data_IF_060489972391
#
_entry.id   IF_060489972391
#
_cell.length_a   1.000
_cell.length_b   1.000
_cell.length_c   1.000
_cell.angle_alpha   90.00
_cell.angle_beta   90.00
_cell.angle_gamma   90.00
#
_symmetry.space_group_name_H-M   'P 1'
#
loop_
_entity.id
_entity.type
_entity.pdbx_description
1 polymer ?
#
# COMPACT_ATOMS: atom_id res chain seq x y z
N UNK A 1 5.58 -14.80 -18.60
CA UNK A 1 6.18 -13.21 -18.89
C UNK A 1 7.34 -13.39 -19.86
N UNK A 2 7.92 -12.58 -20.83
CA UNK A 2 8.74 -12.84 -21.64
C UNK A 2 10.22 -13.16 -20.83
N UNK A 3 11.48 -13.45 -21.06
CA UNK A 3 12.92 -13.73 -20.19
C UNK A 3 13.26 -12.86 -20.21
N UNK A 4 12.78 -11.28 -21.07
CA UNK A 4 13.68 -10.00 -20.75
C UNK A 4 12.86 -9.13 -20.01
N UNK A 5 11.43 -9.70 -18.89
CA UNK A 5 11.13 -8.72 -18.20
C UNK A 5 11.87 -8.38 -16.72
N UNK A 6 12.12 -7.37 -16.95
CA UNK A 6 13.42 -6.63 -15.86
C UNK A 6 12.44 -6.02 -14.46
N UNK A 7 13.05 -6.67 -13.62
CA UNK A 7 12.54 -5.96 -12.38
C UNK A 7 11.94 -4.59 -12.17
N UNK A 8 11.42 -4.28 -10.97
CA UNK A 8 11.04 -2.89 -10.61
C UNK A 8 12.21 -1.77 -10.43
N UNK A 9 12.73 -1.93 -9.49
CA UNK A 9 14.01 -1.28 -9.33
C UNK A 9 15.05 -0.91 -10.59
N UNK A 10 15.36 -1.77 -11.65
CA UNK A 10 15.65 -1.84 -12.76
C UNK A 10 15.05 -0.98 -13.62
N UNK A 11 14.00 -1.48 -13.45
CA UNK A 11 12.88 -0.24 -14.53
C UNK A 11 12.95 0.71 -14.57
N UNK A 12 12.79 1.49 -12.98
CA UNK A 12 12.59 2.32 -12.36
C UNK A 12 13.93 3.06 -12.34
N UNK A 13 15.29 2.36 -12.17
CA UNK A 13 16.81 3.21 -12.23
C UNK A 13 16.71 3.93 -13.95
N UNK A 14 16.01 2.26 -14.72
CA UNK A 14 16.78 2.95 -16.13
C UNK A 14 15.68 4.41 -16.32
N UNK A 15 14.55 4.11 -15.96
CA UNK A 15 13.75 5.54 -16.37
C UNK A 15 14.13 6.53 -15.97
N UNK A 16 14.43 6.57 -14.54
CA UNK A 16 15.42 8.22 -14.18
C UNK A 16 16.46 8.04 -14.85
N UNK A 17 17.42 7.68 -15.11
CA UNK A 17 18.78 7.62 -15.73
C UNK A 17 18.29 8.44 -16.95
N UNK A 18 17.41 7.99 -17.90
CA UNK A 18 16.64 8.36 -19.12
C UNK A 18 16.27 10.09 -18.75
N UNK A 19 15.58 10.29 -17.74
CA UNK A 19 15.07 11.36 -17.19
C UNK A 19 15.71 12.58 -16.93
N UNK A 20 16.91 11.98 -16.14
CA UNK A 20 17.96 12.56 -15.69
C UNK A 20 18.85 13.19 -16.61
N UNK A 21 18.87 12.38 -17.63
CA UNK A 21 20.20 12.92 -18.88
C UNK A 21 19.73 13.71 -19.84
N UNK A 22 18.08 13.82 -20.08
CA UNK A 22 17.11 14.82 -20.76
C UNK A 22 16.68 16.05 -19.98
N UNK A 23 17.23 16.38 -18.47
CA UNK A 23 17.07 17.05 -17.72
C UNK A 23 15.02 17.79 -17.16
N UNK A 24 14.72 16.28 -17.38
CA UNK A 24 12.95 15.76 -17.39
C UNK A 24 12.61 15.31 -16.26
N UNK A 25 13.82 15.08 -15.14
CA UNK A 25 13.36 14.04 -14.05
C UNK A 25 12.51 14.93 -13.27
N UNK A 26 11.80 13.76 -12.04
CA UNK A 26 11.56 14.40 -11.00
C UNK A 26 12.25 15.42 -10.14
N UNK A 27 13.38 15.26 -9.97
CA UNK A 27 14.72 16.12 -9.35
C UNK A 27 14.60 17.21 -9.74
N UNK A 28 14.59 17.51 -11.64
CA UNK A 28 15.12 18.67 -12.14
C UNK A 28 13.77 19.50 -12.32
N UNK A 29 12.84 19.01 -13.13
CA UNK A 29 11.86 19.70 -12.97
C UNK A 29 10.55 19.48 -12.25
N UNK A 30 10.47 20.51 -11.51
CA UNK A 30 9.17 20.59 -10.47
C UNK A 30 7.59 20.47 -11.03
N UNK A 31 7.68 21.38 -12.19
CA UNK A 31 6.23 21.04 -12.88
C UNK A 31 6.34 20.49 -14.19
N UNK A 32 5.17 20.23 -14.98
CA UNK A 32 4.76 20.22 -16.12
C UNK A 32 4.67 21.04 -16.79
N UNK A 33 4.78 21.08 -17.75
CA UNK A 33 4.46 22.38 -19.44
C UNK A 33 3.06 22.89 -19.09
N UNK A 34 1.93 22.38 -18.85
CA UNK A 34 0.97 23.13 -18.45
C UNK A 34 0.95 23.62 -17.25
N UNK A 35 1.85 23.80 -15.80
CA UNK A 35 1.64 24.89 -15.15
C UNK A 35 1.42 23.26 -13.83
N UNK A 36 1.00 22.25 -14.25
CA UNK A 36 0.65 21.08 -13.14
C UNK A 36 1.74 20.85 -12.49
N UNK A 37 2.02 20.08 -11.22
CA UNK A 37 2.94 19.23 -10.48
C UNK A 37 3.31 18.35 -11.31
N UNK A 38 4.63 18.40 -11.01
CA UNK A 38 5.82 17.06 -11.89
C UNK A 38 5.56 15.84 -11.19
N UNK A 39 4.80 15.51 -10.09
CA UNK A 39 4.64 14.88 -9.39
C UNK A 39 3.13 15.35 -8.55
N UNK A 40 2.42 14.20 -9.24
CA UNK A 40 1.21 13.88 -8.30
C UNK A 40 1.20 12.98 -7.57
N UNK A 41 0.42 12.77 -6.06
CA UNK A 41 0.78 11.61 -5.51
C UNK A 41 -0.67 10.30 -6.09
N UNK A 42 0.18 9.04 -6.55
CA UNK A 42 -0.85 8.41 -7.22
C UNK A 42 -1.98 7.55 -6.09
N UNK A 43 -2.87 7.77 -6.17
CA UNK A 43 -3.67 6.80 -5.36
C UNK A 43 -4.72 6.13 -6.06
N UNK A 44 -4.97 4.89 -5.32
CA UNK A 44 -6.22 4.16 -5.48
C UNK A 44 -7.26 4.43 -5.32
N UNK A 45 -8.27 4.82 -6.21
CA UNK A 45 -9.56 5.44 -6.00
C UNK A 45 -10.58 5.11 -5.13
N UNK A 46 -10.53 3.73 -5.36
CA UNK A 46 -11.57 2.54 -4.61
C UNK A 46 -11.45 3.02 -2.88
N UNK A 47 -9.97 2.72 -2.27
CA UNK A 47 -9.76 2.78 -0.83
C UNK A 47 -9.11 4.50 -0.87
N UNK A 48 -9.02 5.54 -1.49
CA UNK A 48 -8.68 6.44 -1.24
C UNK A 48 -6.82 6.67 -0.59
N UNK A 49 -6.30 5.59 -0.85
CA UNK A 49 -4.65 4.99 -0.09
C UNK A 49 -4.41 5.48 -1.44
N UNK A 50 -3.31 6.51 -0.61
CA UNK A 50 -2.15 6.30 -2.04
C UNK A 50 -1.09 5.00 -1.80
N UNK A 51 -0.43 5.04 -2.96
CA UNK A 51 0.51 4.57 -3.27
C UNK A 51 1.72 4.69 -2.35
N UNK A 52 2.90 3.64 -2.42
CA UNK A 52 3.56 4.13 -1.38
C UNK A 52 5.16 4.35 -1.98
N UNK A 53 6.45 4.76 -1.48
CA UNK A 53 7.37 4.34 -1.67
C UNK A 53 8.37 4.04 -3.65
N UNK A 54 8.49 3.18 -3.69
CA UNK A 54 8.66 3.13 -5.46
C UNK A 54 7.93 2.67 -6.34
N UNK A 55 6.76 2.39 -5.82
CA UNK A 55 5.50 2.44 -6.73
C UNK A 55 4.92 3.84 -7.08
N UNK A 56 4.74 4.51 -5.93
CA UNK A 56 4.68 6.03 -6.34
C UNK A 56 5.44 6.77 -6.78
N UNK A 57 6.69 6.54 -7.06
CA UNK A 57 7.91 6.78 -8.16
C UNK A 57 7.03 6.58 -9.53
N UNK A 58 7.62 5.09 -9.66
CA UNK A 58 7.51 4.47 -10.86
C UNK A 58 5.86 5.32 -11.52
N UNK A 59 4.79 4.80 -10.64
CA UNK A 59 3.56 5.33 -11.19
C UNK A 59 3.37 7.01 -11.62
N UNK A 60 3.52 7.78 -10.53
CA UNK A 60 3.93 9.46 -10.68
C UNK A 60 5.02 9.61 -12.43
N UNK A 61 6.03 8.99 -12.43
CA UNK A 61 6.82 9.19 -13.81
C UNK A 61 5.86 8.83 -14.81
N UNK A 62 4.31 7.74 -14.93
CA UNK A 62 3.98 7.90 -16.23
C UNK A 62 3.60 9.15 -16.83
N UNK A 63 3.17 10.39 -15.72
CA UNK A 63 3.05 11.97 -15.97
C UNK A 63 1.65 12.01 -16.56
N UNK A 64 0.64 10.97 -16.09
CA UNK A 64 -0.63 11.54 -16.21
C UNK A 64 -1.13 12.40 -15.16
N UNK A 65 -2.27 12.74 -15.49
CA UNK A 65 -2.55 14.17 -14.89
C UNK A 65 -3.56 13.87 -13.65
N UNK A 66 -4.26 12.67 -14.22
CA UNK A 66 -5.38 11.92 -13.30
C UNK A 66 -4.44 10.89 -12.94
N UNK A 67 -4.44 11.26 -11.11
CA UNK A 67 -3.75 10.68 -10.12
C UNK A 67 -4.06 8.80 -9.98
N UNK A 68 -5.09 8.31 -10.39
CA UNK A 68 -6.04 7.24 -9.76
C UNK A 68 -5.45 6.36 -10.63
N UNK A 69 -5.32 4.93 -9.98
CA UNK A 69 -4.66 3.98 -10.75
C UNK A 69 -4.90 2.53 -10.17
N UNK A 70 -5.74 1.43 -10.86
CA UNK A 70 -6.34 0.37 -10.66
C UNK A 70 -5.18 -0.69 -11.34
N UNK A 71 -5.45 -2.17 -11.29
CA UNK A 71 -5.67 -3.11 -11.65
C UNK A 71 -6.84 -3.02 -13.13
N UNK A 72 -6.45 -3.72 -13.61
CA UNK A 72 -7.65 -4.66 -14.36
C UNK A 72 -8.56 -4.71 -13.82
N UNK A 73 -8.74 -5.96 -13.03
CA UNK A 73 -9.40 -6.64 -11.92
C UNK A 73 -10.20 -5.76 -11.14
N UNK A 74 -9.38 -4.62 -10.43
CA UNK A 74 -10.34 -3.58 -9.17
C UNK A 74 -11.25 -2.99 -10.48
N UNK A 75 -10.49 -2.42 -11.79
CA UNK A 75 -11.16 -1.55 -12.38
C UNK A 75 -12.80 -2.10 -12.95
N UNK A 76 -12.44 -3.44 -13.64
CA UNK A 76 -13.77 -4.73 -13.88
C UNK A 76 -14.63 -4.48 -12.68
N UNK A 77 -14.07 -4.35 -11.40
CA UNK A 77 -15.57 -4.51 -10.18
C UNK A 77 -15.97 -3.48 -9.94
N UNK A 78 -15.26 -2.18 -10.08
CA UNK A 78 -15.74 -1.48 -9.50
C UNK A 78 -16.64 -0.31 -11.58
N UNK A 79 -16.70 -1.42 -12.16
CA UNK A 79 -17.45 -1.03 -13.43
C UNK A 79 -16.52 -0.54 -14.08
N UNK A 80 -15.66 -0.40 -14.28
CA UNK A 80 -14.74 0.27 -15.12
C UNK A 80 -13.90 -0.46 -16.29
N UNK A 81 -13.52 0.04 -17.30
CA UNK A 81 -12.47 -1.18 -18.25
C UNK A 81 -11.40 -0.05 -18.93
N UNK A 82 -10.19 -1.49 -18.75
CA UNK A 82 -9.03 -0.92 -19.27
C UNK A 82 -9.38 -0.59 -21.07
N UNK A 83 -9.12 0.41 -21.80
CA UNK A 83 -9.41 1.17 -23.41
C UNK A 83 -8.36 -0.46 -23.59
N UNK A 84 -8.57 -0.95 -25.27
CA UNK A 84 -8.11 -1.57 -25.59
C UNK A 84 -6.29 -1.09 -25.87
N UNK A 85 -5.48 -2.29 -26.09
CA UNK A 85 -4.07 -2.02 -26.35
C UNK A 85 -3.54 -0.88 -25.51
N UNK A 86 -3.99 -0.60 -24.04
CA UNK A 86 -3.34 0.33 -23.41
C UNK A 86 -1.78 -0.74 -22.35
N UNK A 87 -0.86 0.00 -22.01
CA UNK A 87 -0.13 -0.62 -21.17
C UNK A 87 -0.34 -0.50 -19.55
N UNK A 88 -0.13 -1.48 -18.89
CA UNK A 88 -0.15 -1.68 -17.53
C UNK A 88 1.44 -1.12 -17.08
N UNK A 89 1.33 0.20 -15.92
CA UNK A 89 3.12 -0.13 -15.06
C UNK A 89 2.98 -0.93 -14.36
N UNK A 90 4.11 -2.00 -13.93
CA UNK A 90 4.23 -2.78 -13.08
C UNK A 90 4.28 -2.15 -11.68
N UNK A 91 3.85 -2.65 -10.49
CA UNK A 91 4.30 -2.67 -9.13
C UNK A 91 4.34 -3.78 -8.61
N UNK A 92 5.67 -3.45 -7.94
CA UNK A 92 5.61 -4.55 -6.57
C UNK A 92 5.29 -4.04 -5.09
N UNK A 93 4.48 -5.59 -4.44
CA UNK A 93 3.55 -5.50 -2.98
C UNK A 93 4.05 -6.57 -2.37
N UNK A 94 4.09 -6.30 -0.96
CA UNK A 94 4.58 -7.28 0.33
C UNK A 94 2.73 -8.34 0.18
N UNK A 95 3.06 -9.37 -0.35
CA UNK A 95 1.54 -10.04 -0.57
C UNK A 95 1.99 -11.31 0.20
N UNK A 96 0.58 -11.13 1.26
CA UNK A 96 0.14 -11.76 2.66
C UNK A 96 -0.39 -13.03 2.22
N UNK A 97 -1.49 -12.92 1.23
CA UNK A 97 -2.35 -14.11 1.13
C UNK A 97 -2.51 -14.07 -0.21
N UNK A 98 -3.06 -15.18 -0.68
CA UNK A 98 -2.97 -15.46 -1.73
C UNK A 98 -4.80 -16.16 -2.38
N UNK A 99 -5.26 -16.29 -3.04
CA UNK A 99 -7.11 -17.13 -2.99
C UNK A 99 -6.28 -18.69 -4.29
N UNK A 100 -6.72 -19.44 -3.10
CA UNK A 100 -6.89 -20.97 -3.99
C UNK A 100 -7.64 -21.80 -4.08
N UNK A 101 -8.35 -22.22 -4.92
CA UNK A 101 -9.52 -23.31 -5.37
C UNK A 101 -9.08 -24.03 -4.24
N UNK A 102 -10.50 -24.50 -3.70
CA UNK A 102 -10.41 -25.46 -2.95
C UNK A 102 -10.69 -26.73 -3.72
N UNK A 103 -10.12 -27.78 -3.27
CA UNK A 103 -9.85 -29.10 -3.62
C UNK A 103 -9.74 -30.40 -2.68
N UNK A 104 -10.74 -31.50 -3.54
CA UNK A 104 -10.94 -32.90 -2.81
C UNK A 104 -9.68 -33.24 -2.43
N UNK A 105 -9.66 -34.39 -1.84
CA UNK A 105 -8.50 -35.40 -1.82
C UNK A 105 -7.79 -35.91 -2.72
N UNK A 106 -8.46 -36.59 -3.85
CA UNK A 106 -8.40 -36.83 -5.27
C UNK A 106 -7.59 -35.16 -6.50
N UNK A 107 -7.79 -34.19 -5.82
CA UNK A 107 -7.11 -32.88 -6.45
C UNK A 107 -7.99 -31.68 -7.48
N UNK A 108 -9.36 -32.53 -7.61
CA UNK A 108 -10.37 -32.02 -8.19
C UNK A 108 -10.95 -30.83 -7.37
N UNK A 109 -11.40 -29.40 -8.39
CA UNK A 109 -11.87 -28.62 -7.39
C UNK A 109 -13.14 -28.06 -7.20
N UNK A 110 -13.53 -28.09 -6.03
CA UNK A 110 -14.50 -28.18 -5.61
C UNK A 110 -15.90 -27.18 -6.01
N UNK A 111 -16.82 -27.34 -6.39
CA UNK A 111 -18.02 -25.85 -6.92
C UNK A 111 -18.87 -25.80 -6.58
N UNK A 112 -19.76 -24.79 -6.38
CA UNK A 112 -20.61 -24.55 -5.55
C UNK A 112 -21.95 -25.23 -6.44
N UNK A 113 -23.12 -24.92 -5.54
CA UNK A 113 -24.37 -24.99 -6.38
C UNK A 113 -24.29 -24.66 -7.66
N UNK A 114 -24.06 -23.01 -7.96
CA UNK A 114 -23.90 -22.34 -8.96
C UNK A 114 -22.69 -22.30 -10.41
N UNK A 115 -21.72 -24.01 -9.62
CA UNK A 115 -20.95 -24.49 -10.65
C UNK A 115 -19.88 -23.48 -10.48
N UNK A 116 -19.44 -22.88 -9.45
CA UNK A 116 -18.42 -21.28 -9.09
C UNK A 116 -17.53 -22.17 -8.78
N UNK A 117 -15.99 -22.18 -8.86
CA UNK A 117 -15.06 -22.75 -7.93
C UNK A 117 -15.05 -22.46 -6.92
N UNK A 118 -15.13 -22.71 -5.33
CA UNK A 118 -14.95 -22.30 -4.37
C UNK A 118 -13.45 -22.20 -4.20
N UNK A 119 -13.11 -20.91 -3.26
CA UNK A 119 -11.86 -20.64 -2.76
C UNK A 119 -11.62 -20.54 -1.99
N UNK A 120 -10.64 -20.21 -1.09
CA UNK A 120 -9.92 -20.14 0.38
C UNK A 120 -8.63 -19.02 0.32
N UNK A 121 -8.98 -18.29 1.18
CA UNK A 121 -7.99 -17.19 1.57
C UNK A 121 -6.56 -18.38 2.16
N UNK A 122 -5.76 -18.44 1.71
CA UNK A 122 -4.53 -18.83 2.44
C UNK A 122 -3.30 -17.92 2.07
N UNK A 123 -3.15 -17.57 3.94
CA UNK A 123 -2.55 -16.45 4.20
C UNK A 123 -0.97 -17.50 4.54
N UNK A 124 0.41 -16.38 3.96
CA UNK A 124 1.84 -17.18 3.78
C UNK A 124 2.09 -16.28 5.41
N UNK A 125 2.91 -17.49 5.49
CA UNK A 125 3.71 -17.10 6.93
C UNK A 125 4.77 -15.85 6.57
N UNK A 126 5.61 -15.89 5.59
CA UNK A 126 6.10 -14.75 5.60
C UNK A 126 5.52 -14.00 4.06
N UNK A 127 5.51 -12.92 4.11
CA UNK A 127 5.12 -11.42 2.38
C UNK A 127 5.89 -12.35 1.96
N UNK A 128 5.56 -12.64 0.73
CA UNK A 128 5.57 -12.83 -0.48
C UNK A 128 5.53 -11.27 -1.99
N UNK A 129 6.65 -11.59 -2.61
CA UNK A 129 6.77 -10.38 -3.67
C UNK A 129 5.91 -10.70 -4.25
N UNK A 130 4.91 -10.00 -4.01
CA UNK A 130 3.65 -9.39 -5.44
C UNK A 130 4.05 -8.81 -6.48
N UNK A 131 3.17 -8.80 -7.75
CA UNK A 131 2.88 -7.78 -8.57
C UNK A 131 1.90 -7.80 -9.14
N UNK A 132 1.84 -6.36 -9.89
CA UNK A 132 0.20 -6.15 -10.20
C UNK A 132 0.99 -5.16 -11.28
N UNK A 133 0.27 -5.12 -12.54
CA UNK A 133 -0.02 -4.00 -13.31
C UNK A 133 -0.91 -3.11 -12.81
N UNK A 134 -0.73 -1.98 -12.79
CA UNK A 134 -1.84 -0.95 -12.59
C UNK A 134 -1.89 -0.09 -14.68
N UNK A 135 -3.02 0.12 -14.48
CA UNK A 135 -3.71 1.49 -14.97
C UNK A 135 -3.99 2.52 -14.79
N UNK A 136 -3.58 3.98 -15.46
CA UNK A 136 -4.05 5.14 -15.09
C UNK A 136 -5.67 5.21 -15.63
N UNK A 137 -6.44 6.26 -14.96
CA UNK A 137 -7.80 6.31 -14.51
C UNK A 137 -8.07 6.79 -16.66
N UNK A 138 -7.02 7.92 -16.72
CA UNK A 138 -6.83 8.09 -18.29
C UNK A 138 -6.76 6.95 -19.54
N UNK A 139 -6.40 6.16 -18.42
CA UNK A 139 -6.12 4.54 -19.95
C UNK A 139 -7.70 3.70 -19.50
N UNK A 140 -8.31 4.28 -18.96
CA UNK A 140 -9.59 3.72 -18.68
C UNK A 140 -11.31 3.70 -19.29
N UNK A 141 -11.99 3.62 -19.90
CA UNK A 141 -13.69 3.98 -19.77
C UNK A 141 -14.30 3.69 -18.76
N UNK A 142 -15.59 4.71 -18.95
CA UNK A 142 -16.39 5.04 -17.75
C UNK A 142 -16.26 5.02 -16.28
N UNK A 143 -14.80 5.56 -16.18
CA UNK A 143 -14.27 6.11 -14.82
C UNK A 143 -15.21 7.79 -14.32
N UNK A 144 -15.48 7.34 -12.85
CA UNK A 144 -15.86 8.64 -12.66
C UNK A 144 -14.80 9.79 -12.79
N UNK A 145 -15.47 10.96 -13.45
CA UNK A 145 -14.94 11.97 -13.59
C UNK A 145 -13.76 12.25 -12.92
N UNK A 146 -12.50 13.45 -13.29
CA UNK A 146 -11.37 13.62 -12.22
C UNK A 146 -12.06 14.65 -11.16
N UNK A 147 -12.74 15.55 -11.53
CA UNK A 147 -13.32 16.72 -10.69
C UNK A 147 -14.40 16.25 -9.81
N UNK A 148 -14.73 15.23 -9.83
CA UNK A 148 -15.87 14.85 -8.91
C UNK A 148 -15.24 14.05 -7.75
N UNK A 149 -13.99 13.10 -8.51
CA UNK A 149 -13.37 12.82 -7.09
C UNK A 149 -12.50 13.08 -7.05
N UNK A 150 -11.87 14.76 -7.16
CA UNK A 150 -11.46 15.50 -6.37
C UNK A 150 -11.95 16.25 -5.20
N UNK A 151 -13.38 16.64 -5.53
CA UNK A 151 -14.68 17.78 -4.91
C UNK A 151 -14.70 16.88 -3.65
N UNK A 152 -14.95 15.46 -3.51
CA UNK A 152 -14.74 14.17 -2.77
C UNK A 152 -13.93 14.38 -1.74
N UNK A 153 -12.15 14.41 -2.52
CA UNK A 153 -11.38 14.69 -1.36
C UNK A 153 -11.34 15.71 -0.97
N UNK A 154 -11.43 16.82 -1.34
CA UNK A 154 -11.03 18.20 -1.04
C UNK A 154 -12.69 18.55 0.29
N UNK A 155 -13.64 17.98 0.06
CA UNK A 155 -14.90 17.57 1.12
C UNK A 155 -13.94 17.55 2.40
N UNK A 156 -13.68 18.38 3.52
CA UNK A 156 -13.27 18.05 5.23
C UNK A 156 -11.81 18.58 5.27
N UNK A 157 -11.01 19.00 4.45
CA UNK A 157 -9.75 19.38 4.22
C UNK A 157 -9.79 20.76 4.70
N UNK A 158 -9.89 21.07 5.85
CA UNK A 158 -9.80 22.37 6.55
C UNK A 158 -8.46 23.44 5.92
N UNK A 159 -7.36 23.20 6.04
CA UNK A 159 -5.91 23.45 6.00
C UNK A 159 -5.89 22.99 4.21
N UNK A 160 -4.98 24.62 4.16
CA UNK A 160 -4.67 25.17 3.05
C UNK A 160 -3.39 24.30 2.92
N UNK A 161 -2.27 23.68 1.86
CA UNK A 161 -1.53 23.26 1.32
C UNK A 161 -0.32 23.41 2.23
N UNK A 162 -0.32 25.10 2.16
CA UNK A 162 0.68 25.82 3.02
C UNK A 162 0.44 25.53 4.37
N UNK A 163 -0.49 25.98 5.35
CA UNK A 163 -0.67 25.39 6.82
C UNK A 163 -0.83 23.78 6.51
N UNK A 164 -1.32 22.93 6.16
CA UNK A 164 -0.79 21.76 6.57
C UNK A 164 0.72 21.18 6.56
N UNK A 165 2.30 22.48 5.53
CA UNK A 165 3.32 22.33 5.62
C UNK A 165 3.89 22.89 6.99
N UNK A 166 3.25 24.31 7.05
CA UNK A 166 3.78 24.82 8.44
C UNK A 166 3.22 24.21 9.66
N UNK A 167 2.33 23.18 9.79
CA UNK A 167 2.06 22.22 10.72
C UNK A 167 2.53 20.96 10.82
N UNK A 168 3.14 20.46 9.80
CA UNK A 168 4.03 19.18 9.64
C UNK A 168 5.84 19.77 10.23
N UNK A 169 6.29 20.94 9.79
CA UNK A 169 7.01 21.29 10.55
C UNK A 169 7.25 21.92 12.04
N UNK A 170 5.88 22.08 12.80
CA UNK A 170 6.14 22.58 13.82
C UNK A 170 5.55 21.33 14.73
N UNK A 171 5.34 20.16 14.30
CA UNK A 171 4.49 19.02 15.01
C UNK A 171 5.82 18.25 14.70
N UNK A 172 6.51 18.57 13.63
CA UNK A 172 8.12 17.75 13.89
C UNK A 172 8.86 17.93 14.45
N UNK A 173 8.83 19.35 15.73
CA UNK A 173 9.62 19.96 16.79
C UNK A 173 11.16 19.90 16.61
N UNK A 174 11.86 20.32 15.43
CA UNK A 174 12.97 20.06 14.29
C UNK A 174 13.52 21.46 15.01
N UNK A 175 14.89 21.74 15.88
CA UNK A 175 15.28 23.56 16.24
C UNK A 175 15.29 23.87 14.64
N UNK A 176 14.68 24.66 14.31
CA UNK A 176 14.62 25.37 13.25
C UNK A 176 15.58 27.19 13.09
N UNK A 177 16.96 27.43 12.72
CA UNK A 177 17.12 28.26 13.52
C UNK A 177 17.57 29.60 11.74
N UNK A 178 16.83 30.53 12.27
CA UNK A 178 16.99 31.38 10.90
C UNK A 178 18.54 32.21 10.81
N UNK A 179 18.73 32.75 9.20
CA UNK A 179 19.94 33.31 9.42
C UNK A 179 20.91 32.82 8.25
N UNK A 180 22.08 33.59 7.28
CA UNK A 180 22.57 32.94 6.00
C UNK A 180 21.82 33.62 5.07
N UNK A 181 22.58 32.47 3.97
CA UNK A 181 21.84 32.43 2.60
C UNK A 181 21.90 30.86 2.00
N UNK A 182 21.59 29.71 3.07
CA UNK A 182 21.79 28.25 2.39
C UNK A 182 20.70 28.08 3.30
N UNK A 183 20.30 26.84 2.78
CA UNK A 183 19.54 26.03 3.97
C UNK A 183 20.16 24.68 3.78
N UNK A 184 20.56 24.34 5.07
CA UNK A 184 21.12 22.72 5.09
C UNK A 184 20.83 22.54 7.05
N UNK A 185 20.73 21.10 6.95
CA UNK A 185 20.77 20.68 8.38
C UNK A 185 22.28 20.17 8.85
N UNK A 186 22.81 20.72 10.31
CA UNK A 186 23.83 20.66 10.61
C UNK A 186 23.72 19.16 11.46
N UNK A 187 24.22 18.50 11.58
CA UNK A 187 24.09 17.31 12.22
C UNK A 187 24.87 17.11 13.75
N UNK A 188 25.99 17.89 14.08
CA UNK A 188 26.02 17.93 15.13
C UNK A 188 25.69 18.96 16.06
N UNK A 189 25.28 20.01 15.77
CA UNK A 189 24.22 20.77 16.16
C UNK A 189 22.63 20.14 16.66
N UNK A 190 22.51 18.88 15.90
CA UNK A 190 20.93 18.89 15.15
C UNK A 190 19.97 19.82 15.67
N UNK A 191 20.23 20.78 14.53
CA UNK A 191 19.65 21.85 13.97
C UNK A 191 19.26 22.36 12.54
N UNK A 192 18.27 22.71 12.22
CA UNK A 192 17.91 23.32 10.92
C UNK A 192 18.40 24.47 10.89
N UNK A 193 19.19 24.74 9.32
CA UNK A 193 19.85 26.42 9.30
C UNK A 193 18.57 26.94 7.92
N UNK A 194 17.88 27.84 8.46
CA UNK A 194 17.28 28.26 7.03
C UNK A 194 17.72 30.05 6.74
N UNK A 195 17.47 30.38 5.23
CA UNK A 195 17.48 31.43 5.15
C UNK A 195 16.27 32.31 6.08
N UNK A 196 16.57 33.59 5.78
CA UNK A 196 15.04 34.25 6.18
C UNK A 196 13.60 34.05 5.49
N UNK A 197 12.32 34.01 5.17
CA UNK A 197 11.23 33.64 4.30
C UNK A 197 11.29 34.53 3.32
N UNK A 198 11.60 35.61 3.64
CA UNK A 198 11.55 36.90 2.87
C UNK A 198 12.73 37.03 1.86
N UNK A 199 13.47 35.57 1.98
CA UNK A 199 14.45 35.52 1.02
C UNK A 199 14.27 34.45 -0.21
N UNK A 200 13.30 33.81 0.00
CA UNK A 200 12.48 33.12 -0.58
C UNK A 200 11.59 33.90 -1.93
N UNK A 201 11.06 33.20 -2.55
CA UNK A 201 10.42 33.45 -3.67
C UNK A 201 8.82 33.84 -3.05
N UNK A 202 8.69 33.06 -2.62
CA UNK A 202 7.09 32.87 -1.99
C UNK A 202 7.63 31.42 -0.84
N UNK A 203 6.47 31.68 0.32
CA UNK A 203 6.85 30.31 0.94
C UNK A 203 6.60 29.13 1.14
N UNK A 204 5.51 29.06 -0.49
CA UNK A 204 6.00 27.46 -1.13
C UNK A 204 6.70 26.95 -1.14
N UNK A 205 8.27 27.87 -1.84
CA UNK A 205 9.29 27.25 -2.03
C UNK A 205 10.47 27.11 -0.17
N UNK A 206 10.15 28.16 0.28
CA UNK A 206 10.40 28.17 2.04
C UNK A 206 9.95 27.06 2.36
N UNK A 207 8.66 26.00 2.57
CA UNK A 207 8.28 24.98 3.15
C UNK A 207 8.58 23.91 2.14
N UNK A 208 8.79 23.55 1.32
CA UNK A 208 9.49 22.88 0.17
C UNK A 208 11.34 22.70 0.90
N UNK A 209 11.92 23.53 0.75
CA UNK A 209 13.13 24.11 1.27
C UNK A 209 13.40 23.11 3.07
N UNK A 210 12.41 23.53 3.54
CA UNK A 210 12.43 23.48 5.28
C UNK A 210 11.97 21.75 5.24
N UNK A 211 11.30 21.43 4.24
CA UNK A 211 11.10 19.55 3.78
C UNK A 211 12.05 18.93 3.66
N UNK A 212 12.70 19.61 2.51
CA UNK A 212 14.13 18.87 2.29
C UNK A 212 14.92 18.61 3.17
N UNK A 213 14.80 19.54 4.49
CA UNK A 213 16.07 19.15 5.46
C UNK A 213 15.42 19.10 6.50
N UNK A 214 13.73 18.87 6.54
CA UNK A 214 13.73 17.98 7.84
C UNK A 214 13.94 16.22 7.12
N UNK A 215 13.75 16.01 6.27
CA UNK A 215 14.19 14.57 5.57
C UNK A 215 15.51 14.01 5.81
N UNK A 216 16.87 15.06 5.74
CA UNK A 216 18.07 15.33 6.30
C UNK A 216 17.63 14.98 7.28
N UNK A 217 17.53 15.99 8.67
CA UNK A 217 17.09 15.86 10.03
C UNK A 217 16.68 14.38 10.62
N UNK A 218 15.32 13.57 9.59
CA UNK A 218 15.43 12.02 10.62
C UNK A 218 15.96 11.40 10.37
N UNK A 219 17.21 11.69 9.93
CA UNK A 219 18.87 10.77 9.90
C UNK A 219 19.62 10.28 10.96
N UNK A 220 19.20 11.54 11.70
CA UNK A 220 19.83 11.77 13.16
C UNK A 220 19.87 10.10 13.90
N UNK A 221 21.10 9.95 14.71
CA UNK A 221 20.80 8.74 15.51
C UNK A 221 19.76 8.26 16.62
N UNK A 222 19.17 9.52 16.74
CA UNK A 222 18.28 9.53 18.31
C UNK A 222 16.74 9.51 16.98
N UNK A 223 16.75 9.15 16.11
CA UNK A 223 15.61 8.94 14.99
C UNK A 223 15.57 7.77 14.47
N UNK A 224 15.58 7.88 12.63
CA UNK A 224 15.70 7.13 11.94
C UNK A 224 17.27 6.03 11.66
N UNK A 225 18.52 7.03 12.48
CA UNK A 225 19.92 6.45 12.91
C UNK A 225 19.90 5.80 11.48
N UNK A 226 20.24 6.49 10.10
CA UNK A 226 20.62 6.50 8.75
C UNK A 226 22.23 6.92 8.71
N UNK A 227 22.85 6.01 7.60
CA UNK A 227 24.29 6.11 7.33
C UNK A 227 24.18 7.44 6.85
N UNK A 228 23.86 8.99 7.67
CA UNK A 228 24.64 10.29 6.71
C UNK A 228 26.02 10.51 6.86
N UNK A 229 27.04 9.52 6.56
CA UNK A 229 28.77 9.58 6.40
C UNK A 229 28.77 10.08 4.95
N UNK A 230 29.90 10.30 4.74
CA UNK A 230 30.64 10.82 3.45
C UNK A 230 30.40 12.57 3.16
N UNK A 231 31.69 13.20 2.53
CA UNK A 231 32.16 14.16 2.05
C UNK A 231 31.04 15.17 0.96
N UNK A 232 30.84 16.10 0.90
CA UNK A 232 29.75 16.64 0.37
C UNK A 232 31.05 16.33 -1.65
N UNK A 233 29.92 16.06 -2.34
CA UNK A 233 30.10 15.38 -3.40
C UNK A 233 30.47 13.91 -3.57
N UNK A 234 30.95 12.81 -2.75
CA UNK A 234 30.80 11.99 -2.71
C UNK A 234 29.19 11.40 -3.26
N UNK A 235 29.88 9.44 -3.34
CA UNK A 235 28.64 8.93 -3.59
C UNK A 235 27.84 8.22 -2.38
N UNK A 236 28.33 8.41 -1.33
CA UNK A 236 27.69 8.45 -0.14
C UNK A 236 26.96 9.59 0.18
N UNK A 237 27.37 10.77 0.27
CA UNK A 237 26.62 12.29 0.12
C UNK A 237 25.40 11.96 -0.72
N UNK A 238 25.89 11.86 -1.67
CA UNK A 238 24.41 11.84 -2.86
C UNK A 238 23.65 10.76 -2.47
N UNK A 239 23.71 9.37 -1.95
CA UNK A 239 23.04 8.56 -1.44
C UNK A 239 21.43 8.97 -0.33
N UNK A 240 22.39 9.87 0.32
CA UNK A 240 21.68 10.53 1.35
C UNK A 240 20.53 11.67 0.43
N UNK A 241 21.50 12.36 0.06
CA UNK A 241 20.45 13.65 -0.90
C UNK A 241 19.31 12.64 -1.80
N UNK A 242 19.48 11.47 -2.48
CA UNK A 242 18.76 10.73 -2.94
C UNK A 242 17.50 10.66 -2.63
N UNK A 243 17.69 10.31 -0.96
CA UNK A 243 16.55 9.71 0.37
C UNK A 243 15.95 10.93 0.42
N UNK A 244 16.47 12.11 0.79
CA UNK A 244 16.06 13.37 1.21
C UNK A 244 15.33 13.61 -0.30
N UNK A 245 15.66 14.23 -1.45
CA UNK A 245 14.69 14.95 -2.45
C UNK A 245 13.47 13.74 -3.02
N UNK A 246 13.84 11.78 -2.85
CA UNK A 246 12.57 11.02 -2.89
C UNK A 246 11.70 11.98 -2.26
N UNK A 247 12.21 11.59 -0.17
CA UNK A 247 10.74 12.00 0.78
C UNK A 247 10.46 13.18 0.47
N UNK A 248 11.19 14.34 0.24
CA UNK A 248 10.55 16.07 -0.19
C UNK A 248 9.60 15.33 -1.66
N UNK A 249 9.77 14.55 -2.36
CA UNK A 249 8.92 14.06 -3.78
C UNK A 249 7.20 13.61 -2.67
N UNK A 250 7.76 12.54 -2.50
CA UNK A 250 6.31 12.43 -1.51
C UNK A 250 5.75 13.04 -0.66
N UNK A 251 6.56 13.56 0.38
CA UNK A 251 5.71 14.58 1.56
C UNK A 251 5.08 16.02 0.50
N UNK A 252 5.66 16.45 -0.34
CA UNK A 252 5.21 17.38 -1.03
C UNK A 252 3.87 17.04 -1.93
N UNK A 253 3.66 15.94 -2.70
CA UNK A 253 3.24 15.17 -3.04
C UNK A 253 1.36 15.09 -2.21
N UNK A 254 2.18 14.81 -0.88
CA UNK A 254 0.78 14.57 0.08
C UNK A 254 0.19 15.75 0.72
N UNK A 255 1.03 16.77 1.03
CA UNK A 255 0.71 18.35 1.06
C UNK A 255 0.14 18.79 0.58
N UNK A 256 -0.32 18.71 -1.08
CA UNK A 256 -0.14 19.22 -2.07
C UNK A 256 0.70 20.27 -2.58
N UNK A 257 1.99 20.45 -1.80
CA UNK A 257 2.68 21.83 -2.12
C UNK A 257 3.79 21.24 -3.31
N UNK A 258 3.89 20.65 -3.69
CA UNK A 258 5.01 19.90 -4.72
C UNK A 258 5.98 20.17 -3.71
N UNK A 259 7.40 20.01 -5.11
CA UNK A 259 8.83 19.84 -4.43
C UNK A 259 9.55 21.31 -5.42
N UNK A 260 10.90 21.52 -4.83
CA UNK A 260 11.96 21.82 -5.44
C UNK A 260 13.04 21.76 -4.93
N UNK A 261 14.16 21.48 -5.71
CA UNK A 261 15.18 21.22 -5.30
C UNK A 261 16.33 22.46 -5.51
N UNK A 262 15.81 23.18 -6.63
CA UNK A 262 16.66 24.48 -7.38
C UNK A 262 17.76 23.62 -8.67
N UNK A 263 19.08 24.84 -8.76
CA UNK A 263 20.00 23.81 -9.33
C UNK A 263 20.92 23.01 -8.98
N UNK A 264 19.94 21.89 -8.48
CA UNK A 264 21.15 20.80 -8.04
C UNK A 264 21.97 19.85 -9.18
N UNK A 265 22.39 20.66 -10.07
CA UNK A 265 22.94 20.28 -11.60
C UNK A 265 24.30 18.47 -11.09
N UNK A 266 25.13 19.54 -9.51
CA UNK A 266 25.72 18.06 -9.06
C UNK A 266 25.47 17.08 -8.79
N UNK A 267 24.38 17.16 -8.13
CA UNK A 267 23.98 15.60 -7.75
C UNK A 267 23.26 14.89 -8.85
N UNK A 268 22.78 15.22 -9.50
CA UNK A 268 21.94 14.30 -10.97
C UNK A 268 22.83 13.37 -11.64
N UNK A 269 24.41 13.77 -12.06
CA UNK A 269 25.43 12.92 -12.32
C UNK A 269 25.62 11.87 -11.06
N UNK A 270 25.66 12.03 -9.97
CA UNK A 270 26.26 11.26 -9.20
C UNK A 270 24.66 10.19 -9.12
N UNK A 271 23.17 10.70 -8.73
CA UNK A 271 22.26 9.18 -9.04
C UNK A 271 22.22 8.99 -9.97
N UNK A 272 22.40 9.80 -11.13
CA UNK A 272 22.55 8.94 -12.75
C UNK A 272 23.88 7.43 -12.43
N UNK A 273 24.78 8.13 -11.68
CA UNK A 273 26.19 7.14 -11.38
C UNK A 273 25.55 5.99 -10.73
N UNK A 274 24.62 6.35 -9.63
CA UNK A 274 24.51 5.36 -8.83
C UNK A 274 23.49 4.29 -8.85
N UNK A 275 22.72 4.64 -9.91
CA UNK A 275 21.56 4.16 -10.64
C UNK A 275 21.81 3.02 -11.46
N UNK A 276 23.31 3.76 -11.96
CA UNK A 276 23.25 2.49 -13.34
C UNK A 276 24.55 1.59 -12.64
N UNK A 277 25.30 1.39 -11.48
CA UNK A 277 26.25 0.76 -10.88
C UNK A 277 25.20 -0.02 -10.06
N UNK A 278 24.43 0.32 -9.40
CA UNK A 278 23.76 -0.36 -8.44
C UNK A 278 22.34 0.51 -8.30
N UNK A 279 21.53 -0.88 -9.53
CA UNK A 279 20.04 -0.01 -9.48
C UNK A 279 19.07 -0.70 -9.05
N UNK A 280 19.67 -1.64 -7.77
CA UNK A 280 18.65 -1.65 -6.54
C UNK A 280 18.70 -0.59 -5.47
N UNK A 281 19.75 0.19 -5.60
CA UNK A 281 19.52 1.00 -4.85
C UNK A 281 18.50 2.45 -4.58
N UNK A 282 18.01 2.20 -5.57
CA UNK A 282 16.70 3.15 -5.81
C UNK A 282 15.65 2.13 -4.62
N UNK A 283 15.57 1.07 -4.70
CA UNK A 283 14.43 0.73 -3.92
C UNK A 283 14.63 0.80 -2.61
N UNK A 284 16.34 0.70 -2.34
CA UNK A 284 16.35 1.02 -0.78
C UNK A 284 16.36 2.40 -0.35
N UNK A 285 16.76 3.49 -1.13
CA UNK A 285 16.41 5.23 -0.86
C UNK A 285 14.70 5.21 -1.13
N UNK A 286 14.10 4.48 -1.63
CA UNK A 286 12.86 4.70 -2.00
C UNK A 286 12.08 3.92 -0.64
N UNK A 287 12.04 2.83 -0.11
CA UNK A 287 11.81 2.62 1.25
C UNK A 287 12.22 3.48 2.57
N UNK A 288 13.60 3.79 2.44
CA UNK A 288 14.12 4.74 3.54
C UNK A 288 13.27 5.89 3.50
N UNK A 289 13.07 6.74 2.31
CA UNK A 289 12.27 7.82 2.11
C UNK A 289 10.73 7.81 2.61
N UNK A 290 10.30 6.48 2.39
CA UNK A 290 8.87 6.34 3.06
C UNK A 290 8.96 6.16 4.44
N UNK A 291 9.92 5.85 5.05
CA UNK A 291 10.19 5.54 6.38
C UNK A 291 10.00 7.42 7.36
N UNK A 292 10.87 8.13 6.10
CA UNK A 292 10.90 9.73 6.34
C UNK A 292 9.71 10.42 6.45
N UNK A 293 9.00 10.40 5.42
CA UNK A 293 7.23 10.65 5.19
C UNK A 293 6.78 10.25 6.25
N UNK A 294 6.36 8.82 6.22
CA UNK A 294 5.92 8.43 7.44
C UNK A 294 6.08 9.13 9.30
N UNK A 295 7.42 9.51 9.29
CA UNK A 295 7.98 9.85 10.33
C UNK A 295 7.30 10.70 10.29
N UNK A 296 7.40 12.09 9.48
CA UNK A 296 7.30 13.39 9.51
C UNK A 296 5.81 13.79 9.11
N UNK A 297 4.74 12.91 8.83
CA UNK A 297 3.60 13.11 8.70
C UNK A 297 2.76 11.88 9.73
N UNK A 298 3.39 11.64 10.52
CA UNK A 298 2.55 11.13 11.67
C UNK A 298 2.22 10.07 11.48
N UNK A 299 2.47 9.47 10.35
CA UNK A 299 2.13 8.23 9.84
C UNK A 299 2.11 7.13 10.93
N UNK A 300 1.75 6.80 11.84
CA UNK A 300 2.15 5.57 12.90
C UNK A 300 1.91 4.10 12.59
N UNK A 301 3.06 3.64 11.50
CA UNK A 301 2.58 1.78 11.20
C UNK A 301 2.32 1.48 12.60
N UNK A 302 0.94 0.93 13.07
CA UNK A 302 0.72 0.20 13.33
C UNK A 302 0.72 -1.43 12.46
N UNK A 303 2.39 -1.65 12.70
CA UNK A 303 2.24 -3.37 12.87
C UNK A 303 1.11 -3.89 13.15
N UNK A 304 0.26 -4.36 13.20
CA UNK A 304 -0.70 -5.19 13.76
C UNK A 304 0.83 -6.23 13.89
N UNK A 305 1.85 -5.98 15.06
CA UNK A 305 1.98 -7.53 15.91
C UNK A 305 0.64 -8.23 15.87
N UNK A 306 -0.08 -9.00 14.47
CA UNK A 306 0.00 -10.50 15.20
C UNK A 306 0.94 -11.35 15.95
N UNK A 307 0.02 -10.84 17.78
CA UNK A 307 0.46 -11.70 18.51
C UNK A 307 0.20 -13.31 17.85
N UNK A 308 1.51 -14.32 17.84
CA UNK A 308 1.39 -15.58 17.35
C UNK A 308 -0.17 -15.91 18.12
N UNK A 309 -0.87 -16.39 17.64
CA UNK A 309 -2.17 -16.89 17.89
C UNK A 309 -1.92 -18.04 19.22
N UNK A 310 -2.48 -17.63 20.35
CA UNK A 310 -2.09 -18.62 21.13
C UNK A 310 -2.26 -19.92 20.81
N UNK A 311 -1.61 -21.62 20.71
CA UNK A 311 -1.91 -22.79 20.17
C UNK A 311 -2.78 -23.02 20.48
N UNK A 312 -4.23 -22.91 19.51
CA UNK A 312 -5.38 -23.70 20.19
C UNK A 312 -5.12 -24.84 19.68
N UNK A 313 -5.13 -25.40 21.09
CA UNK A 313 -5.13 -27.36 20.69
C UNK A 313 -6.53 -27.56 20.79
N UNK A 314 -6.40 -29.13 20.39
CA UNK A 314 -7.71 -29.86 21.10
C UNK A 314 -7.86 -29.97 22.44
N UNK A 315 -8.93 -29.95 23.68
CA UNK A 315 -9.34 -31.04 24.71
C UNK A 315 -10.22 -31.84 24.34
N UNK A 316 -9.60 -33.29 25.62
CA UNK A 316 -11.03 -33.93 25.84
C UNK A 316 -12.78 -33.46 25.88
N UNK A 317 -13.23 -33.57 25.32
CA UNK A 317 -14.64 -33.51 25.49
C UNK A 317 -15.36 -32.01 24.42
N UNK A 318 -13.79 -31.77 23.37
CA UNK A 318 -14.56 -30.03 22.48
C UNK A 318 -15.01 -30.93 21.65
N UNK A 319 -16.40 -30.13 21.57
CA UNK A 319 -17.23 -30.90 20.01
C UNK A 319 -17.07 -29.79 19.09
N UNK A 320 -17.23 -30.42 17.86
CA UNK A 320 -16.71 -29.42 16.98
C UNK A 320 -17.47 -29.62 15.74
N UNK A 321 -18.32 -28.53 15.33
CA UNK A 321 -19.32 -28.67 13.91
C UNK A 321 -17.99 -28.35 12.94
N UNK A 322 -18.08 -29.38 12.13
CA UNK A 322 -17.36 -29.22 11.19
C UNK A 322 -18.00 -29.86 9.81
N UNK A 323 -18.37 -29.33 8.46
CA UNK A 323 -19.11 -29.87 7.73
C UNK A 323 -20.42 -29.78 7.94
N UNK A 324 -21.32 -31.36 7.59
CA UNK A 324 -22.50 -31.43 8.23
C UNK A 324 -22.31 -32.04 9.01
N UNK A 325 -21.31 -32.10 10.15
CA UNK A 325 -20.91 -33.51 11.02
C UNK A 325 -20.64 -32.88 12.32
N UNK A 326 -20.88 -33.34 13.64
CA UNK A 326 -19.99 -32.93 14.57
C UNK A 326 -19.12 -34.07 14.94
N UNK A 327 -17.86 -33.58 15.61
CA UNK A 327 -16.67 -34.36 16.05
C UNK A 327 -16.32 -34.18 17.52
N UNK A 328 -16.74 -35.22 18.34
CA UNK A 328 -16.47 -34.89 19.51
C UNK A 328 -15.07 -35.66 19.86
N UNK A 329 -13.99 -34.83 20.76
CA UNK A 329 -12.64 -34.96 20.90
C UNK A 329 -12.80 -35.94 22.36
N UNK A 330 -12.37 -37.58 21.89
CA UNK A 330 -12.99 -38.18 22.95
C UNK A 330 -11.36 -38.45 24.01
N UNK A 331 -10.20 -38.06 23.35
CA UNK A 331 -9.27 -38.09 23.28
C UNK A 331 -7.72 -37.22 23.30
N UNK A 332 -7.14 -36.97 23.91
CA UNK A 332 -5.80 -36.25 22.83
C UNK A 332 -4.52 -37.18 23.82
N UNK A 333 -3.50 -37.23 22.66
CA UNK A 333 -2.16 -37.90 23.16
C UNK A 333 -1.13 -37.24 22.99
N UNK A 334 -0.04 -38.01 23.78
CA UNK A 334 1.53 -36.85 23.91
C UNK A 334 1.98 -36.36 22.71
N UNK A 335 1.76 -37.19 21.85
CA UNK A 335 1.89 -37.48 20.13
C UNK A 335 0.97 -36.34 19.27
N UNK A 336 0.58 -35.61 20.00
CA UNK A 336 -0.50 -34.52 19.29
C UNK A 336 -1.93 -34.58 18.75
N UNK A 337 -1.81 -36.17 18.73
CA UNK A 337 -2.61 -37.77 18.19
C UNK A 337 -4.01 -37.07 18.92
N UNK A 338 -5.10 -37.19 18.21
CA UNK A 338 -6.63 -37.27 18.66
C UNK A 338 -7.40 -38.14 18.87
N UNK A 339 -8.15 -38.58 19.68
CA UNK A 339 -9.65 -39.65 18.95
C UNK A 339 -10.56 -38.87 19.12
N UNK A 340 -11.22 -38.89 17.89
CA UNK A 340 -12.64 -38.31 17.70
C UNK A 340 -13.75 -39.52 17.41
N UNK A 341 -14.96 -38.80 17.69
CA UNK A 341 -16.23 -39.52 17.29
C UNK A 341 -17.46 -38.58 17.01
N UNK A 342 -17.68 -39.05 15.75
CA UNK A 342 -18.82 -38.39 15.02
C UNK A 342 -20.13 -38.50 14.90
N UNK A 343 -20.92 -37.75 14.57
CA UNK A 343 -22.53 -37.91 14.90
C UNK A 343 -22.99 -39.34 14.60
N UNK A 344 -22.37 -40.41 13.51
CA UNK A 344 -22.74 -41.19 13.22
C UNK A 344 -22.02 -42.64 14.35
N UNK A 345 -21.22 -42.24 15.30
CA UNK A 345 -20.29 -42.76 16.34
C UNK A 345 -19.43 -43.51 15.97
N UNK A 346 -19.25 -42.98 14.69
CA UNK A 346 -17.77 -43.89 14.17
C UNK A 346 -16.51 -43.18 14.55
N UNK A 347 -15.23 -44.40 15.22
CA UNK A 347 -14.60 -43.44 16.23
C UNK A 347 -13.26 -43.77 15.39
N UNK A 348 -12.44 -42.49 14.87
CA UNK A 348 -10.96 -42.31 14.36
C UNK A 348 -9.85 -41.76 15.17
N UNK A 349 -8.81 -42.39 15.00
CA UNK A 349 -7.80 -41.37 15.79
C UNK A 349 -7.01 -40.50 14.58
N UNK A 350 -7.08 -38.89 14.78
CA UNK A 350 -6.22 -38.15 14.06
C UNK A 350 -4.92 -38.09 14.31
N UNK A 351 -4.12 -38.24 13.44
CA UNK A 351 -2.90 -37.52 13.42
C UNK A 351 -2.76 -35.89 13.19
N UNK A 352 -1.65 -34.98 13.78
CA UNK A 352 -1.15 -33.59 12.68
C UNK A 352 -1.25 -33.54 11.58
N UNK A 353 -0.99 -34.74 11.03
CA UNK A 353 -0.43 -35.02 9.63
C UNK A 353 -1.64 -35.22 8.65
N UNK A 354 -3.08 -35.56 8.87
CA UNK A 354 -4.13 -36.08 8.87
C UNK A 354 -4.66 -34.35 8.27
N UNK A 355 -5.69 -34.43 6.82
CA UNK A 355 -6.20 -32.81 6.72
C UNK A 355 -7.31 -32.95 7.67
N UNK A 356 -7.94 -33.82 7.88
CA UNK A 356 -9.12 -33.93 9.07
C UNK A 356 -8.85 -33.17 10.36
N UNK A 357 -7.56 -33.76 10.57
CA UNK A 357 -6.96 -33.00 11.84
C UNK A 357 -6.88 -31.36 11.88
N UNK A 358 -6.26 -30.96 10.90
CA UNK A 358 -6.21 -29.34 10.45
C UNK A 358 -7.25 -28.85 10.33
N UNK A 359 -8.59 -29.12 9.58
CA UNK A 359 -9.98 -28.98 9.40
C UNK A 359 -10.18 -28.43 10.70
N UNK A 360 -10.56 -29.85 11.65
CA UNK A 360 -10.87 -29.35 12.89
C UNK A 360 -10.60 -28.58 14.02
N UNK A 361 -8.86 -28.59 13.81
CA UNK A 361 -8.27 -27.26 14.55
C UNK A 361 -8.79 -25.49 14.10
N UNK A 362 -9.06 -25.32 12.61
CA UNK A 362 -9.71 -24.66 12.00
C UNK A 362 -10.87 -23.85 12.14
N UNK A 363 -11.85 -25.11 12.45
CA UNK A 363 -12.99 -24.95 12.62
C UNK A 363 -13.08 -24.77 14.26
N UNK A 364 -12.64 -25.33 15.23
CA UNK A 364 -12.40 -24.77 16.76
C UNK A 364 -11.89 -23.65 16.82
N UNK A 365 -10.90 -23.29 15.83
CA UNK A 365 -10.49 -21.48 16.11
C UNK A 365 -11.25 -20.55 15.81
N UNK A 366 -12.57 -21.24 14.61
CA UNK A 366 -13.19 -20.22 13.98
C UNK A 366 -14.71 -21.23 14.05
N UNK A 367 -15.67 -20.69 15.27
CA UNK A 367 -16.80 -21.55 14.90
C UNK A 367 -17.47 -20.81 14.73
N UNK A 368 -18.01 -21.61 13.50
CA UNK A 368 -19.34 -20.91 12.66
C UNK A 368 -20.44 -20.82 13.56
N UNK A 369 -21.23 -19.67 13.49
CA UNK A 369 -22.53 -19.53 14.08
C UNK A 369 -23.59 -20.63 13.52
N UNK A 370 -24.55 -20.97 14.27
CA UNK A 370 -25.56 -21.72 13.42
C UNK A 370 -26.48 -21.15 12.91
N UNK A 371 -26.18 -21.30 11.66
CA UNK A 371 -27.56 -20.70 10.64
C UNK A 371 -29.05 -20.81 11.47
N UNK A 372 -29.99 -19.97 12.21
CA UNK A 372 -31.05 -19.86 12.28
C UNK A 372 -32.17 -20.06 10.99
N UNK A 373 -32.44 -21.49 11.50
CA UNK A 373 -33.42 -21.81 10.29
C UNK A 373 -34.67 -20.79 10.52
N UNK A 374 -35.00 -20.38 9.77
CA UNK A 374 -36.46 -19.83 9.23
C UNK A 374 -37.41 -20.25 9.27
N UNK A 375 -38.05 -21.17 9.78
CA UNK A 375 -39.30 -21.73 10.31
C UNK A 375 -40.45 -21.43 8.85
N UNK A 376 -40.81 -22.07 8.15
CA UNK A 376 -42.18 -22.06 7.29
C UNK A 376 -43.03 -21.55 8.23
N UNK A 377 -43.99 -20.86 8.19
CA UNK A 377 -45.58 -20.68 9.04
C UNK A 377 -46.54 -21.12 8.13
N UNK A 378 -46.88 -22.08 7.62
CA UNK A 378 -48.16 -21.88 6.97
C UNK A 378 -48.95 -21.32 7.40
N UNK A 379 -50.09 -20.47 6.98
CA UNK A 379 -51.17 -19.33 6.93
C UNK A 379 -52.58 -19.64 6.25
N UNK A 380 -53.01 -20.56 6.56
CA UNK A 380 -54.32 -20.86 5.69
C UNK A 380 -55.38 -20.05 5.77
N UNK A 381 -56.07 -19.53 5.00
CA UNK A 381 -57.88 -18.79 4.73
C UNK A 381 -58.14 -17.36 5.21
N UNK A 382 -58.51 -16.94 4.73
CA UNK A 382 -59.42 -16.77 4.19
C UNK A 382 -60.52 -15.53 2.72
N UNK A 383 -61.03 -16.10 2.08
CA UNK A 383 -61.54 -15.49 1.18
C UNK A 383 -62.42 -14.29 1.82
N UNK A 384 -62.80 -13.48 1.14
CA UNK A 384 -63.96 -12.89 0.56
C UNK A 384 -63.84 -11.29 -0.04
N UNK A 385 -64.15 -11.13 -1.51
CA UNK A 385 -64.19 -9.82 -1.90
C UNK A 385 -65.55 -9.14 -2.04
N UNK A 386 -66.28 -8.55 -2.26
CA UNK A 386 -65.44 -7.63 -3.72
C UNK A 386 -65.50 -6.64 -4.33
N UNK A 387 -64.98 -5.98 -5.13
CA UNK A 387 -65.73 -4.71 -6.27
C UNK A 387 -65.14 -3.43 -5.74
N UNK A 388 -64.39 -2.74 -6.76
CA UNK A 388 -64.49 -1.97 -7.83
C UNK A 388 -63.35 -1.69 -8.64
N UNK A 389 -64.31 -0.87 -10.24
CA UNK A 389 -63.82 -1.18 -11.60
C UNK A 389 -63.15 0.32 -11.89
N UNK A 390 -62.58 0.15 -12.75
CA UNK A 390 -62.45 1.02 -14.03
C UNK A 390 -61.60 2.80 -13.37
N UNK A 391 -60.72 3.48 -13.46
CA UNK A 391 -60.40 3.96 -15.08
C UNK A 391 -59.92 5.16 -15.19
N UNK A 392 -58.89 5.86 -15.65
CA UNK A 392 -58.76 5.96 -16.88
C UNK A 392 -57.44 6.20 -17.19
#
# INVERSE_FOLDING_TARGET
>A
MSKNFKALPIQLSEKLIGEIKEGNSLFQKPLKDNGLPAFVKPVNPTTGKGYSAMNALILGMQRHDDPRWLSADAARFAGNWVKEGERGTLIEFPKTSDIQAIRTAEGERIKDEAGVTQTKTVEFEKPQQGKAFLFNAEQMNDIVPLEEFLAKQDEGQPLSPVERAEKLIEDSKAVIIHGGQEAYYDKQRDAIFMPEMEQFENETKYYQAAIHQLAHWTGHESRLNRPMEGKFGSLDYAREEMRAAIAAILIGGELKTGHNFGHQAAYMNNFAKILKDEPFEIAKASRDAQKIANLLLGVTQKREQKQAPEAIGFKKGDEIAYMDTTYKVLETYKTKSIKVEDAEGTRKVLKPEYGLYKSLLEAKANPREPELQLAEEQGQSHEQGPNQKIGR
#
